data_IF_984655639970
#
_entry.id   IF_984655639970
#
_cell.length_a   1.000
_cell.length_b   1.000
_cell.length_c   1.000
_cell.angle_alpha   90.00
_cell.angle_beta   90.00
_cell.angle_gamma   90.00
#
_symmetry.space_group_name_H-M   'P 1'
#
loop_
_entity.id
_entity.type
_entity.pdbx_description
1 polymer ?
#
# COMPACT_ATOMS: atom_id res chain seq x y z
N UNK A 1 -24.00 -51.68 -46.86
CA UNK A 1 -24.45 -53.08 -46.40
C UNK A 1 -22.56 -53.57 -46.24
N UNK A 2 -22.46 -54.83 -45.90
CA UNK A 2 -22.11 -55.73 -45.40
C UNK A 2 -20.40 -55.85 -45.76
N UNK A 3 -19.73 -55.76 -44.86
CA UNK A 3 -19.97 -56.41 -43.56
C UNK A 3 -19.04 -58.06 -43.76
N UNK A 4 -18.10 -58.38 -43.44
CA UNK A 4 -17.22 -59.54 -43.59
C UNK A 4 -16.56 -59.55 -42.04
N UNK A 5 -17.13 -60.95 -41.35
CA UNK A 5 -16.80 -60.89 -39.97
C UNK A 5 -15.75 -62.64 -39.81
N UNK A 6 -15.01 -62.73 -38.29
CA UNK A 6 -15.01 -64.17 -37.84
C UNK A 6 -13.80 -63.57 -36.95
N UNK A 7 -13.64 -64.49 -35.84
CA UNK A 7 -14.48 -65.54 -35.07
C UNK A 7 -14.30 -65.33 -33.79
N UNK A 8 -14.86 -66.12 -32.73
CA UNK A 8 -15.05 -66.95 -31.65
C UNK A 8 -13.64 -66.84 -30.92
N UNK A 9 -13.51 -66.80 -29.93
CA UNK A 9 -12.64 -67.48 -28.73
C UNK A 9 -12.88 -67.42 -27.14
N UNK A 10 -13.80 -68.31 -26.91
CA UNK A 10 -13.78 -68.37 -25.20
C UNK A 10 -12.94 -69.17 -24.36
N UNK A 11 -12.65 -68.26 -23.52
CA UNK A 11 -12.33 -68.81 -22.29
C UNK A 11 -12.31 -68.48 -21.01
N UNK A 12 -12.94 -69.65 -20.17
CA UNK A 12 -13.91 -69.25 -19.19
C UNK A 12 -12.79 -69.78 -17.72
N UNK A 13 -12.25 -68.97 -16.61
CA UNK A 13 -11.91 -69.60 -15.68
C UNK A 13 -11.80 -68.77 -14.28
N UNK A 14 -13.07 -68.70 -13.47
CA UNK A 14 -13.47 -68.58 -12.23
C UNK A 14 -12.82 -67.56 -11.10
N UNK A 15 -13.50 -67.39 -10.50
CA UNK A 15 -13.89 -66.15 -9.09
C UNK A 15 -12.96 -67.11 -7.87
N UNK A 16 -12.46 -66.41 -7.44
CA UNK A 16 -12.40 -66.45 -5.71
C UNK A 16 -12.35 -65.38 -4.85
N UNK A 17 -13.47 -64.40 -4.84
CA UNK A 17 -13.87 -64.12 -3.81
C UNK A 17 -13.53 -64.47 -1.72
N UNK A 18 -12.64 -63.55 -1.44
CA UNK A 18 -12.17 -64.01 0.54
C UNK A 18 -13.29 -62.61 0.90
N UNK A 19 -13.76 -62.31 1.34
CA UNK A 19 -14.26 -61.54 2.39
C UNK A 19 -13.83 -61.30 3.74
N UNK A 20 -13.04 -60.27 4.33
CA UNK A 20 -13.06 -59.89 5.88
C UNK A 20 -13.94 -59.03 5.76
N UNK A 21 -14.59 -59.25 7.15
CA UNK A 21 -15.77 -57.94 7.38
C UNK A 21 -15.66 -57.56 8.70
N UNK A 22 -16.25 -56.33 8.30
CA UNK A 22 -16.80 -55.10 9.35
C UNK A 22 -16.86 -55.43 10.74
N UNK A 23 -15.92 -54.99 11.96
CA UNK A 23 -16.33 -54.36 12.90
C UNK A 23 -16.27 -53.12 12.90
N UNK A 24 -17.03 -52.11 13.12
CA UNK A 24 -17.27 -50.82 13.65
C UNK A 24 -17.32 -51.02 15.22
N UNK A 25 -16.75 -49.92 15.88
CA UNK A 25 -17.63 -49.02 17.40
C UNK A 25 -16.38 -48.33 18.40
N UNK A 26 -16.44 -47.00 17.99
CA UNK A 26 -15.45 -46.29 18.96
C UNK A 26 -15.20 -44.84 18.32
N UNK A 27 -16.62 -43.85 18.41
CA UNK A 27 -16.44 -42.85 18.22
C UNK A 27 -15.10 -41.98 18.47
N UNK A 28 -14.57 -40.96 17.61
CA UNK A 28 -13.76 -39.83 17.47
C UNK A 28 -14.52 -38.75 17.06
N UNK A 29 -15.58 -37.66 17.81
CA UNK A 29 -15.96 -36.75 17.02
C UNK A 29 -15.15 -35.68 16.28
N UNK A 30 -15.66 -34.82 15.64
CA UNK A 30 -14.88 -33.82 15.16
C UNK A 30 -13.85 -32.93 15.91
N UNK A 31 -12.59 -33.42 16.12
CA UNK A 31 -11.80 -32.71 17.07
C UNK A 31 -11.80 -31.23 16.27
N UNK A 32 -11.44 -29.73 16.57
CA UNK A 32 -12.46 -28.69 16.38
C UNK A 32 -10.97 -27.97 15.63
N UNK A 33 -11.03 -27.78 14.10
CA UNK A 33 -10.27 -26.49 13.74
C UNK A 33 -9.45 -25.42 14.68
N UNK A 34 -8.46 -25.19 14.42
CA UNK A 34 -7.64 -24.08 15.61
C UNK A 34 -8.61 -22.75 14.65
N UNK A 35 -9.84 -22.26 15.15
CA UNK A 35 -10.16 -21.06 14.21
C UNK A 35 -9.96 -19.43 15.18
N UNK A 36 -9.22 -18.91 14.28
CA UNK A 36 -8.84 -17.20 15.39
C UNK A 36 -9.60 -17.01 16.14
N UNK A 37 -9.86 -17.29 17.51
CA UNK A 37 -10.89 -16.32 18.16
C UNK A 37 -10.57 -14.97 18.57
N UNK A 38 -11.73 -14.17 18.18
CA UNK A 38 -11.31 -12.81 18.67
C UNK A 38 -11.06 -12.79 20.23
N UNK A 39 -10.63 -11.84 20.06
CA UNK A 39 -9.51 -11.77 21.42
C UNK A 39 -11.13 -10.46 22.53
N UNK A 40 -11.84 -11.52 23.66
CA UNK A 40 -13.06 -10.66 23.93
C UNK A 40 -12.59 -9.48 24.83
N UNK A 41 -13.13 -8.32 24.78
CA UNK A 41 -12.44 -7.12 25.78
C UNK A 41 -12.68 -7.49 27.27
N UNK A 42 -11.71 -7.39 27.71
CA UNK A 42 -11.37 -7.53 28.90
C UNK A 42 -12.23 -7.04 30.10
N UNK A 43 -12.78 -7.27 31.01
CA UNK A 43 -13.93 -6.82 31.95
C UNK A 43 -12.72 -7.13 33.32
N UNK A 44 -11.76 -6.40 33.93
CA UNK A 44 -10.80 -6.86 34.74
C UNK A 44 -11.64 -7.03 36.15
N UNK A 45 -11.38 -7.98 36.94
CA UNK A 45 -12.04 -8.44 38.60
C UNK A 45 -11.44 -7.76 39.12
N UNK A 46 -11.40 -6.88 40.07
CA UNK A 46 -10.66 -6.14 41.17
C UNK A 46 -10.19 -7.17 41.98
N UNK A 47 -9.35 -6.73 43.29
CA UNK A 47 -8.64 -7.46 44.66
C UNK A 47 -7.04 -8.14 44.39
N UNK A 48 -6.24 -8.01 45.61
CA UNK A 48 -6.09 -7.69 46.66
C UNK A 48 -4.77 -7.38 46.51
N UNK A 49 -4.12 -5.85 47.20
CA UNK A 49 -2.86 -5.34 47.45
C UNK A 49 -2.56 -6.26 48.94
N UNK A 50 -1.68 -6.73 49.47
CA UNK A 50 -0.82 -6.70 50.78
C UNK A 50 0.62 -6.44 50.60
N UNK A 51 0.65 -5.32 51.11
CA UNK A 51 2.07 -4.96 52.44
C UNK A 51 3.55 -4.31 51.50
N UNK A 52 3.05 -3.15 52.26
CA UNK A 52 4.88 -1.98 52.54
C UNK A 52 5.65 -2.87 53.42
N UNK A 53 6.98 -2.58 53.49
CA UNK A 53 6.85 -1.00 54.78
C UNK A 53 8.16 -0.17 54.01
N UNK A 54 7.99 1.12 54.67
CA UNK A 54 8.87 2.12 54.95
C UNK A 54 9.82 2.52 54.11
N UNK A 55 10.54 3.70 53.39
CA UNK A 55 10.09 5.05 53.93
C UNK A 55 11.85 5.63 54.36
N UNK A 56 12.00 5.99 53.60
CA UNK A 56 13.38 7.28 53.77
C UNK A 56 12.93 8.72 52.91
N UNK A 57 13.70 10.02 53.17
CA UNK A 57 12.28 10.89 52.75
C UNK A 57 13.54 12.31 52.00
N UNK A 58 13.20 12.88 51.30
CA UNK A 58 12.95 14.13 50.80
C UNK A 58 14.68 14.40 50.12
N UNK A 59 14.38 15.65 49.69
CA UNK A 59 13.21 16.96 48.71
C UNK A 59 13.43 17.08 47.68
N UNK A 60 12.30 18.14 47.29
CA UNK A 60 11.76 18.93 45.86
C UNK A 60 13.28 19.37 45.37
N UNK A 61 12.84 20.08 44.16
CA UNK A 61 13.02 21.79 43.52
C UNK A 61 12.17 22.45 43.25
N UNK A 62 11.88 23.42 43.56
CA UNK A 62 11.43 24.74 43.52
C UNK A 62 11.02 25.43 41.95
N UNK A 63 9.71 25.39 41.67
CA UNK A 63 9.70 26.79 40.51
C UNK A 63 9.89 27.97 40.86
N UNK A 64 10.82 28.76 39.65
CA UNK A 64 10.64 30.14 39.79
C UNK A 64 9.84 31.27 38.89
N UNK A 65 9.35 32.53 38.52
CA UNK A 65 8.75 32.92 38.36
C UNK A 65 9.09 33.66 36.94
N UNK A 66 7.95 33.76 36.31
CA UNK A 66 7.60 35.23 35.25
C UNK A 66 7.80 36.52 35.59
N UNK A 67 8.93 37.60 34.94
CA UNK A 67 8.11 39.41 35.21
C UNK A 67 7.89 39.57 33.83
N UNK A 68 6.94 40.70 34.26
CA UNK A 68 6.22 41.66 32.94
C UNK A 68 6.70 42.87 33.22
N UNK A 69 6.03 44.13 32.73
CA UNK A 69 6.69 44.92 31.52
C UNK A 69 7.67 45.99 32.32
N UNK A 70 8.27 46.89 31.27
CA UNK A 70 8.21 48.29 31.54
C UNK A 70 8.76 48.59 30.22
N UNK A 71 8.40 50.01 29.71
CA UNK A 71 8.35 50.48 28.29
C UNK A 71 9.47 51.73 28.27
N UNK A 72 9.57 51.67 26.39
CA UNK A 72 9.88 52.79 25.56
C UNK A 72 10.97 53.53 26.09
N UNK A 73 12.01 54.06 25.13
CA UNK A 73 11.94 54.93 24.03
C UNK A 73 12.80 54.74 22.53
N UNK A 74 12.26 55.61 21.65
CA UNK A 74 12.45 55.33 19.84
C UNK A 74 13.57 56.91 20.00
N UNK A 75 14.59 56.90 18.59
CA UNK A 75 13.82 57.22 17.62
C UNK A 75 14.47 56.52 16.12
N UNK A 76 14.00 56.62 15.11
CA UNK A 76 14.03 57.13 13.53
C UNK A 76 15.62 57.39 13.10
N UNK A 77 15.60 56.92 12.31
CA UNK A 77 15.34 56.09 10.86
C UNK A 77 16.43 55.86 10.21
N UNK A 78 15.82 54.59 9.23
CA UNK A 78 16.13 54.63 7.44
C UNK A 78 17.27 53.57 7.35
N UNK A 79 16.92 52.08 7.55
CA UNK A 79 17.78 51.12 6.51
C UNK A 79 16.57 50.33 6.29
N UNK A 80 15.88 50.78 4.62
CA UNK A 80 14.70 49.65 4.35
C UNK A 80 15.37 48.72 4.17
N UNK A 81 15.17 47.56 4.85
CA UNK A 81 14.87 45.98 4.75
C UNK A 81 14.39 45.35 3.95
N UNK A 82 14.33 44.44 3.15
CA UNK A 82 13.14 43.58 2.08
C UNK A 82 12.70 42.34 3.20
N UNK A 83 11.14 42.95 2.99
CA UNK A 83 10.60 42.31 4.24
C UNK A 83 10.27 40.42 3.07
N UNK A 84 10.31 39.51 4.38
CA UNK A 84 10.56 38.22 3.81
C UNK A 84 9.39 37.53 3.23
N UNK A 85 9.05 37.94 2.09
CA UNK A 85 8.17 38.01 1.56
C UNK A 85 7.66 36.28 0.86
N UNK A 86 7.53 35.28 1.87
CA UNK A 86 7.47 33.97 1.47
C UNK A 86 5.79 34.08 2.69
N UNK A 87 5.05 34.13 2.08
CA UNK A 87 3.50 34.02 2.46
C UNK A 87 3.15 32.23 2.59
N UNK A 88 3.08 31.58 2.95
CA UNK A 88 2.28 30.33 3.26
C UNK A 88 0.98 30.46 3.79
N UNK A 89 0.15 29.52 2.68
CA UNK A 89 -1.23 29.89 3.07
C UNK A 89 -1.55 28.33 3.00
N UNK A 90 -2.61 28.15 4.22
CA UNK A 90 -3.06 26.88 4.49
C UNK A 90 -3.96 26.17 4.01
N UNK A 91 -3.54 24.89 3.62
CA UNK A 91 -4.60 24.02 2.66
C UNK A 91 -5.34 22.89 3.07
N UNK A 92 -5.45 23.11 4.30
CA UNK A 92 -6.25 21.81 5.06
C UNK A 92 -7.04 22.76 5.71
N UNK A 93 -8.31 22.10 6.18
CA UNK A 93 -9.42 22.98 6.73
C UNK A 93 -8.93 23.78 7.74
N UNK A 94 -8.15 22.31 9.20
CA UNK A 94 -7.76 22.86 10.45
C UNK A 94 -5.88 22.15 10.17
N UNK A 95 -5.46 23.36 10.70
CA UNK A 95 -3.47 22.98 10.93
C UNK A 95 -3.09 23.14 12.13
N UNK A 96 -2.40 22.31 12.85
CA UNK A 96 -1.96 22.24 13.93
C UNK A 96 -0.81 22.65 14.11
N UNK A 97 -0.80 24.38 14.66
CA UNK A 97 0.74 25.08 14.86
C UNK A 97 1.40 24.76 16.21
N UNK A 98 2.87 23.65 16.41
CA UNK A 98 3.25 23.11 17.46
C UNK A 98 4.60 24.28 18.35
N UNK A 99 4.32 24.02 19.51
CA UNK A 99 5.57 24.49 20.06
C UNK A 99 6.95 23.97 19.29
N UNK A 100 7.06 23.16 18.59
CA UNK A 100 8.10 22.53 18.22
C UNK A 100 7.96 21.58 17.23
N UNK A 101 9.00 21.66 15.93
CA UNK A 101 8.84 20.56 14.84
C UNK A 101 8.45 19.10 14.64
N UNK A 102 7.61 18.66 15.42
CA UNK A 102 7.13 17.10 15.74
C UNK A 102 5.58 17.07 16.41
N UNK A 103 5.15 16.25 15.51
CA UNK A 103 3.47 15.72 16.33
C UNK A 103 3.41 15.59 17.68
N UNK A 104 4.30 15.30 18.63
CA UNK A 104 3.80 15.23 19.89
C UNK A 104 3.99 16.86 20.73
N UNK A 105 4.73 17.70 19.95
CA UNK A 105 4.68 19.26 20.47
C UNK A 105 3.18 19.74 20.92
N UNK A 106 3.17 20.28 21.97
CA UNK A 106 1.45 21.10 22.49
C UNK A 106 1.76 21.77 21.05
N UNK A 107 0.18 22.01 20.86
CA UNK A 107 -0.46 22.83 20.20
C UNK A 107 -0.27 24.13 20.72
N UNK A 108 0.00 25.23 19.91
CA UNK A 108 -0.26 26.20 20.61
C UNK A 108 -1.02 27.04 19.86
N UNK A 109 -1.39 26.92 18.69
CA UNK A 109 -2.63 27.63 17.76
C UNK A 109 -3.19 26.71 16.83
N UNK A 110 -4.61 26.92 16.28
CA UNK A 110 -5.01 25.86 15.17
C UNK A 110 -4.94 27.25 14.12
N UNK A 111 -4.74 26.91 12.99
CA UNK A 111 -4.70 27.80 11.61
C UNK A 111 -6.09 27.03 10.54
N UNK A 112 -6.57 28.21 10.10
CA UNK A 112 -7.99 27.56 9.06
C UNK A 112 -6.92 27.93 7.38
N UNK A 113 -8.22 26.99 6.79
CA UNK A 113 -7.66 26.59 5.46
C UNK A 113 -8.09 28.39 5.00
N UNK A 114 -6.66 28.64 4.18
CA UNK A 114 -6.51 29.70 3.53
C UNK A 114 -6.01 31.12 4.42
N UNK A 115 -6.06 30.76 5.67
CA UNK A 115 -5.15 31.91 6.48
C UNK A 115 -3.57 31.80 6.01
N UNK A 116 -2.57 33.08 6.53
CA UNK A 116 -1.62 33.02 5.46
C UNK A 116 -0.84 33.92 6.81
N UNK A 117 0.67 33.32 6.81
CA UNK A 117 1.83 33.59 7.77
C UNK A 117 3.09 33.69 7.09
N UNK A 118 3.77 34.34 7.54
CA UNK A 118 5.19 34.65 7.68
C UNK A 118 6.33 33.70 7.63
N UNK A 119 7.29 32.93 6.71
CA UNK A 119 7.54 31.82 6.67
C UNK A 119 9.09 32.70 7.92
N UNK A 120 9.73 32.49 8.95
CA UNK A 120 10.51 32.21 9.53
C UNK A 120 11.65 31.36 9.56
N UNK A 121 11.84 30.01 9.74
CA UNK A 121 12.45 28.73 9.62
C UNK A 121 11.66 27.48 8.99
N UNK A 122 12.60 26.96 8.91
CA UNK A 122 12.52 25.45 8.20
C UNK A 122 13.37 24.10 9.36
N UNK A 123 12.56 23.40 9.65
CA UNK A 123 13.44 22.35 10.28
C UNK A 123 14.60 21.46 9.03
N UNK A 124 15.56 21.02 9.59
CA UNK A 124 16.53 20.71 8.61
C UNK A 124 16.61 19.72 7.96
N UNK A 125 15.06 19.05 8.12
CA UNK A 125 14.52 17.99 7.17
C UNK A 125 13.75 18.40 6.35
N UNK A 126 13.17 19.85 6.07
CA UNK A 126 12.22 20.11 5.51
C UNK A 126 10.66 20.42 5.73
N UNK A 127 10.46 19.08 6.22
CA UNK A 127 9.37 18.39 7.30
C UNK A 127 8.06 19.89 8.09
N UNK A 128 8.85 20.50 8.35
CA UNK A 128 7.89 21.63 9.40
C UNK A 128 8.79 23.26 8.76
N UNK A 129 7.93 23.77 9.10
CA UNK A 129 7.74 25.54 8.54
C UNK A 129 7.48 25.98 9.90
N UNK A 130 8.29 27.24 10.52
CA UNK A 130 8.25 27.94 11.17
C UNK A 130 7.32 28.75 11.00
N UNK A 131 6.29 29.32 11.08
CA UNK A 131 5.07 30.24 11.08
C UNK A 131 5.60 31.41 11.91
N UNK A 132 5.58 32.64 11.20
CA UNK A 132 5.22 34.41 12.25
C UNK A 132 4.17 35.08 11.52
N UNK A 133 4.18 35.92 12.52
CA UNK A 133 3.32 36.93 12.39
C UNK A 133 3.77 38.11 12.39
N UNK A 134 4.03 39.55 11.84
CA UNK A 134 4.85 40.83 12.22
C UNK A 134 6.16 40.61 12.43
N UNK A 135 7.01 39.20 12.16
CA UNK A 135 8.26 38.90 12.49
C UNK A 135 8.38 38.22 13.66
N UNK A 136 7.34 37.52 14.80
CA UNK A 136 7.62 37.01 15.69
C UNK A 136 7.13 35.59 15.87
N UNK A 137 7.69 34.24 16.22
CA UNK A 137 7.39 33.06 16.33
C UNK A 137 6.29 32.60 16.25
N UNK A 138 5.56 31.97 15.53
CA UNK A 138 4.05 32.04 15.98
C UNK A 138 4.54 30.36 16.81
N UNK A 139 4.96 29.19 15.62
CA UNK A 139 5.70 27.77 16.30
C UNK A 139 5.30 27.34 14.90
N UNK A 140 5.69 26.04 15.45
CA UNK A 140 6.33 24.94 13.77
C UNK A 140 4.48 24.08 12.95
N UNK A 141 4.35 24.48 12.21
CA UNK A 141 3.45 23.80 11.04
C UNK A 141 4.07 22.70 10.67
N UNK A 142 3.43 21.55 9.60
CA UNK A 142 3.51 20.74 8.88
C UNK A 142 3.97 21.57 7.68
N UNK A 143 4.92 21.35 6.82
CA UNK A 143 5.01 22.07 5.85
C UNK A 143 4.32 21.10 4.18
N UNK A 144 3.88 19.96 4.66
CA UNK A 144 3.10 19.25 4.41
C UNK A 144 1.35 20.02 3.61
N UNK A 145 1.35 20.92 4.67
CA UNK A 145 -0.28 21.69 4.53
C UNK A 145 -0.33 23.21 4.22
N UNK A 146 0.84 23.63 3.96
CA UNK A 146 1.34 24.92 3.61
C UNK A 146 1.65 25.12 2.05
N UNK A 147 1.36 26.25 1.27
CA UNK A 147 1.25 26.35 0.45
C UNK A 147 2.00 27.93 0.12
N UNK A 148 3.52 27.79 -0.14
CA UNK A 148 4.32 28.70 -0.36
C UNK A 148 3.90 29.62 -1.72
N UNK A 149 3.30 30.95 -1.63
CA UNK A 149 3.00 31.96 -2.76
C UNK A 149 4.26 32.33 -2.57
N UNK A 150 5.20 32.76 -3.54
CA UNK A 150 6.38 33.05 -4.07
C UNK A 150 5.54 34.41 -4.77
N UNK A 151 5.87 35.57 -4.25
CA UNK A 151 5.73 36.69 -4.70
C UNK A 151 6.24 37.36 -6.09
N UNK A 152 5.85 36.33 -7.29
CA UNK A 152 6.77 37.21 -8.44
C UNK A 152 6.40 38.59 -8.56
N UNK A 153 7.33 39.62 -8.40
CA UNK A 153 7.38 40.99 -8.87
C UNK A 153 7.32 41.03 -10.27
N UNK A 154 6.75 41.67 -11.04
CA UNK A 154 6.83 41.40 -12.35
C UNK A 154 7.54 42.11 -13.35
N UNK A 155 8.03 41.87 -14.72
CA UNK A 155 8.24 42.92 -15.87
C UNK A 155 7.67 42.55 -17.36
N UNK A 156 6.18 43.94 -16.87
CA UNK A 156 6.02 43.77 -18.55
C UNK A 156 6.57 44.44 -19.40
N UNK A 157 6.77 44.48 -20.98
CA UNK A 157 7.42 44.81 -21.93
C UNK A 157 6.69 44.63 -23.18
N UNK A 158 6.30 45.85 -23.41
CA UNK A 158 5.26 45.47 -24.65
C UNK A 158 6.16 45.69 -25.69
N UNK A 159 5.51 45.20 -27.21
CA UNK A 159 5.96 45.76 -28.61
C UNK A 159 4.60 45.64 -29.62
N UNK A 160 4.60 46.94 -30.13
CA UNK A 160 3.45 47.06 -31.01
C UNK A 160 3.57 45.94 -32.06
N UNK A 161 2.38 46.28 -33.08
CA UNK A 161 2.56 45.37 -34.62
C UNK A 161 2.96 45.89 -35.64
N UNK A 162 2.89 45.40 -36.79
CA UNK A 162 3.49 45.75 -37.64
C UNK A 162 3.56 44.36 -38.64
N UNK A 163 2.17 44.04 -39.49
CA UNK A 163 2.08 43.45 -40.95
C UNK A 163 2.54 41.86 -41.37
N UNK A 164 1.92 41.35 -42.32
CA UNK A 164 1.81 40.11 -42.88
C UNK A 164 3.12 39.65 -43.92
N UNK A 165 3.23 38.77 -44.30
CA UNK A 165 3.51 38.30 -45.57
C UNK A 165 3.58 36.78 -45.48
N UNK A 166 2.86 35.66 -46.19
CA UNK A 166 2.59 34.65 -47.23
C UNK A 166 3.05 33.39 -46.42
N UNK A 167 1.61 32.55 -46.53
CA UNK A 167 2.65 30.99 -45.62
C UNK A 167 2.99 30.35 -47.12
N UNK A 168 3.93 29.47 -46.28
CA UNK A 168 4.57 28.39 -46.54
C UNK A 168 4.61 27.36 -45.86
N UNK A 169 3.58 26.60 -45.30
CA UNK A 169 3.17 25.33 -44.50
C UNK A 169 4.42 24.17 -43.93
N UNK A 170 4.94 24.65 -42.78
CA UNK A 170 6.01 23.82 -42.09
C UNK A 170 5.25 22.54 -41.41
N UNK A 171 6.01 21.34 -41.63
CA UNK A 171 5.36 20.33 -41.15
C UNK A 171 4.89 20.10 -39.97
N UNK A 172 3.82 19.54 -39.43
CA UNK A 172 3.14 19.40 -38.34
C UNK A 172 4.16 18.54 -37.05
N UNK A 173 4.40 19.65 -36.43
CA UNK A 173 5.51 19.49 -35.05
C UNK A 173 4.41 18.08 -33.98
N UNK A 174 4.57 17.21 -34.23
CA UNK A 174 3.73 16.09 -33.11
C UNK A 174 4.81 16.73 -31.89
N UNK A 175 4.15 16.60 -30.93
CA UNK A 175 5.06 17.04 -29.34
C UNK A 175 5.53 15.85 -29.63
N UNK A 176 6.90 15.63 -29.43
CA UNK A 176 8.03 14.46 -29.06
C UNK A 176 7.59 14.62 -27.32
N UNK A 177 7.22 13.40 -27.65
CA UNK A 177 6.96 13.04 -25.63
C UNK A 177 8.07 12.87 -24.75
N UNK A 178 8.29 13.68 -23.94
CA UNK A 178 9.37 13.75 -22.68
C UNK A 178 9.92 12.35 -22.97
N UNK A 179 11.51 12.68 -22.90
CA UNK A 179 12.50 11.89 -23.18
C UNK A 179 12.70 10.79 -22.30
N UNK A 180 12.85 9.55 -22.88
CA UNK A 180 12.79 8.17 -22.50
C UNK A 180 13.88 8.57 -20.83
N UNK A 181 13.42 8.48 -19.69
CA UNK A 181 14.59 8.79 -18.35
C UNK A 181 14.18 7.21 -18.73
N UNK A 182 15.49 6.78 -18.77
CA UNK A 182 15.96 5.08 -18.47
C UNK A 182 15.69 5.35 -16.75
N UNK A 183 14.13 4.91 -16.51
CA UNK A 183 14.26 4.25 -15.16
C UNK A 183 14.70 2.90 -14.86
N UNK A 184 15.67 3.06 -13.54
CA UNK A 184 16.19 1.68 -13.22
C UNK A 184 14.92 0.83 -13.28
N UNK A 185 15.20 -0.84 -13.63
CA UNK A 185 13.55 -1.20 -13.20
C UNK A 185 13.85 -1.40 -11.46
N UNK A 186 12.52 -1.69 -10.92
CA UNK A 186 12.77 -2.27 -9.46
C UNK A 186 13.73 -3.55 -9.54
N UNK A 187 14.24 -4.00 -8.76
CA UNK A 187 15.29 -5.13 -8.25
C UNK A 187 15.06 -5.27 -7.22
N UNK A 188 14.86 -6.52 -7.02
CA UNK A 188 15.32 -7.25 -5.65
C UNK A 188 16.92 -7.82 -5.48
N UNK A 189 17.18 -7.63 -4.76
CA UNK A 189 18.69 -8.92 -4.56
C UNK A 189 17.87 -10.38 -4.33
N UNK A 190 18.71 -10.88 -4.32
CA UNK A 190 19.05 -12.89 -4.09
C UNK A 190 19.71 -13.05 -3.54
N UNK A 191 19.09 -13.75 -1.80
CA UNK A 191 18.00 -13.43 -1.45
C UNK A 191 17.92 -12.07 -1.32
N UNK A 192 16.28 -11.12 -1.19
CA UNK A 192 16.22 -10.49 -0.63
C UNK A 192 14.93 -10.47 0.39
N UNK A 193 14.84 -9.57 1.67
CA UNK A 193 14.02 -10.61 3.21
C UNK A 193 12.92 -9.02 3.14
N UNK A 194 11.61 -9.64 3.06
CA UNK A 194 10.46 -8.89 3.48
C UNK A 194 9.89 -9.44 4.50
N UNK A 195 8.55 -8.56 5.10
CA UNK A 195 7.90 -9.13 6.06
C UNK A 195 6.07 -8.70 5.39
N UNK A 196 4.99 -9.44 5.75
CA UNK A 196 3.69 -8.61 5.73
C UNK A 196 3.57 -7.82 7.24
N UNK A 197 3.25 -6.13 6.52
CA UNK A 197 2.52 -5.81 7.53
C UNK A 197 0.94 -5.47 7.39
N UNK A 198 0.21 -4.68 8.39
CA UNK A 198 -1.26 -4.61 8.08
C UNK A 198 -1.28 -2.84 8.33
N UNK A 199 -0.58 -2.21 7.58
CA UNK A 199 -0.58 -0.62 7.71
C UNK A 199 -2.27 -0.07 7.46
N UNK A 200 -3.11 -0.63 6.70
CA UNK A 200 -3.96 -0.39 6.13
C UNK A 200 -5.12 0.03 7.43
N UNK A 201 -4.88 -1.16 8.09
CA UNK A 201 -6.32 -1.22 9.15
C UNK A 201 -5.73 -0.26 10.63
N UNK A 202 -4.37 -0.29 10.73
CA UNK A 202 -3.61 -0.34 11.68
C UNK A 202 -2.73 1.20 11.63
N UNK A 203 -3.22 2.10 11.53
CA UNK A 203 -2.55 3.41 11.70
C UNK A 203 -1.96 3.82 12.71
N UNK A 204 -2.44 2.80 14.08
CA UNK A 204 -1.78 3.38 15.44
C UNK A 204 -0.42 2.75 15.73
N UNK A 205 -0.07 1.44 14.96
CA UNK A 205 1.07 0.53 15.24
C UNK A 205 1.89 0.40 14.05
N UNK A 206 1.27 1.23 12.39
CA UNK A 206 2.43 1.79 11.47
C UNK A 206 3.63 1.97 11.63
N UNK A 207 3.74 3.10 12.37
CA UNK A 207 5.23 3.51 12.98
C UNK A 207 6.03 2.33 13.74
N UNK A 208 5.81 1.46 14.48
CA UNK A 208 6.61 1.20 15.01
C UNK A 208 6.77 -0.19 14.38
N UNK A 209 5.68 -0.93 13.79
CA UNK A 209 6.15 -2.38 12.86
C UNK A 209 6.94 -2.01 12.01
N UNK A 210 7.14 -0.99 11.00
CA UNK A 210 7.72 -0.47 10.23
C UNK A 210 9.35 -0.46 10.79
N UNK A 211 8.99 0.45 12.13
CA UNK A 211 10.50 0.19 12.39
C UNK A 211 11.02 -0.86 12.86
N UNK A 212 10.90 -1.88 13.26
CA UNK A 212 10.84 -2.75 13.60
C UNK A 212 11.37 -3.93 12.25
N UNK A 213 10.29 -3.78 11.27
CA UNK A 213 10.89 -4.20 10.21
C UNK A 213 12.33 -3.62 9.56
N UNK A 214 12.14 -2.52 9.49
CA UNK A 214 14.05 -2.08 9.41
C UNK A 214 14.92 -2.21 10.04
N UNK A 215 15.04 -2.34 11.45
CA UNK A 215 15.67 -2.52 12.58
C UNK A 215 16.34 -4.24 12.50
N UNK A 216 15.03 -4.71 12.16
CA UNK A 216 15.07 -6.17 11.50
C UNK A 216 16.26 -6.63 10.64
N UNK A 217 16.74 -5.51 9.69
CA UNK A 217 17.17 -5.88 8.32
C UNK A 217 16.35 -6.21 7.39
N UNK A 218 14.94 -5.98 7.02
CA UNK A 218 14.02 -6.38 6.09
C UNK A 218 13.96 -5.13 5.34
N UNK A 219 14.05 -5.18 4.25
CA UNK A 219 14.22 -4.20 2.69
C UNK A 219 13.05 -4.11 2.31
N UNK A 220 11.72 -4.95 2.19
CA UNK A 220 10.52 -5.10 1.63
C UNK A 220 9.40 -4.77 2.48
N UNK A 221 8.20 -4.29 3.07
CA UNK A 221 7.00 -4.46 3.22
C UNK A 221 6.01 -5.00 2.52
N UNK A 222 5.23 -5.73 2.28
CA UNK A 222 4.19 -6.57 1.76
C UNK A 222 2.71 -6.25 2.58
N UNK A 223 1.95 -5.80 1.78
CA UNK A 223 1.19 -4.94 2.14
C UNK A 223 -0.19 -5.09 1.58
N UNK A 224 -1.53 -5.64 1.95
CA UNK A 224 -2.76 -5.57 1.07
C UNK A 224 -3.25 -3.90 0.87
N UNK A 225 -3.66 -3.91 -0.73
CA UNK A 225 -3.88 -2.84 -1.37
C UNK A 225 -5.42 -3.16 -1.71
N UNK A 226 -6.73 -2.46 -0.68
CA UNK A 226 -7.58 -2.70 -1.21
C UNK A 226 -8.73 -2.01 -1.94
N UNK A 227 -8.64 -2.77 -3.35
CA UNK A 227 -9.97 -1.99 -4.40
C UNK A 227 -10.80 -1.17 -3.78
N UNK A 228 -12.06 -2.10 -3.15
CA UNK A 228 -12.90 -1.96 -2.67
C UNK A 228 -13.64 -0.62 -1.85
N UNK A 229 -11.99 -0.02 -1.03
CA UNK A 229 -11.90 0.65 -0.48
C UNK A 229 -11.14 2.09 -1.07
N UNK A 230 -10.73 1.91 -2.35
CA UNK A 230 -10.01 3.13 -3.03
C UNK A 230 -11.18 3.07 -3.82
N UNK A 231 -11.81 2.33 -4.60
CA UNK A 231 -12.70 2.53 -5.68
C UNK A 231 -14.46 2.18 -5.63
N UNK A 232 -14.44 1.84 -4.19
CA UNK A 232 -15.52 1.43 -3.64
C UNK A 232 -16.69 2.72 -4.41
N UNK A 233 -16.66 4.04 -3.90
CA UNK A 233 -17.93 5.09 -4.42
C UNK A 233 -18.29 5.08 -6.09
N UNK A 234 -17.61 3.82 -6.89
CA UNK A 234 -17.80 3.95 -7.87
C UNK A 234 -16.85 3.78 -9.39
N UNK A 235 -16.99 3.64 -10.66
CA UNK A 235 -15.95 3.30 -10.76
C UNK A 235 -15.35 4.98 -11.31
N UNK A 236 -13.87 5.17 -11.30
CA UNK A 236 -13.06 6.42 -11.35
C UNK A 236 -13.06 7.28 -10.32
N UNK A 237 -14.18 6.75 -9.15
CA UNK A 237 -14.11 7.92 -8.08
C UNK A 237 -13.52 7.32 -6.78
N UNK A 238 -12.07 8.04 -6.73
CA UNK A 238 -11.16 7.55 -6.01
C UNK A 238 -10.88 7.80 -4.55
N UNK A 239 -11.26 7.05 -3.76
CA UNK A 239 -10.20 7.74 -2.31
C UNK A 239 -9.13 7.32 -2.03
N UNK A 240 -8.44 7.99 -2.53
CA UNK A 240 -6.99 7.20 -1.70
C UNK A 240 -6.18 7.86 -0.81
N UNK A 241 -6.67 8.37 0.07
CA UNK A 241 -6.00 8.61 1.65
C UNK A 241 -5.53 7.34 2.57
N UNK A 242 -6.06 6.54 2.24
CA UNK A 242 -5.34 5.37 3.05
C UNK A 242 -3.99 4.95 2.28
N UNK A 243 -4.55 4.58 0.98
CA UNK A 243 -3.26 4.14 -0.17
C UNK A 243 -2.06 5.09 0.18
N UNK A 244 -2.73 6.38 -0.26
CA UNK A 244 -1.33 7.58 0.14
C UNK A 244 -0.35 7.60 1.64
N UNK A 245 -1.39 7.44 2.59
CA UNK A 245 -1.03 6.82 3.92
C UNK A 245 0.51 6.10 4.03
N UNK A 246 -0.08 5.07 3.32
CA UNK A 246 0.69 4.12 3.71
C UNK A 246 1.86 3.58 2.78
N UNK A 247 1.59 4.33 1.59
CA UNK A 247 2.76 4.14 0.76
C UNK A 247 3.69 5.29 1.33
N UNK A 248 3.43 6.87 1.80
CA UNK A 248 4.16 7.82 2.08
C UNK A 248 4.83 6.74 3.48
N UNK A 249 4.21 6.31 4.39
CA UNK A 249 4.78 5.71 5.63
C UNK A 249 6.12 4.99 5.55
N UNK A 250 5.78 4.10 4.51
CA UNK A 250 6.51 2.77 4.16
C UNK A 250 7.80 3.61 3.12
N UNK A 251 7.42 4.44 2.50
CA UNK A 251 8.44 5.19 1.44
C UNK A 251 9.40 5.75 2.38
N UNK A 252 9.10 6.89 3.23
CA UNK A 252 9.79 7.58 4.10
C UNK A 252 10.57 6.75 5.20
N UNK A 253 10.59 5.18 5.72
CA UNK A 253 10.87 4.54 6.17
C UNK A 253 11.69 4.07 5.66
N UNK A 254 12.79 4.00 4.40
CA UNK A 254 13.35 3.81 3.93
C UNK A 254 13.14 2.47 3.04
N UNK A 255 12.25 1.75 3.41
CA UNK A 255 11.32 0.24 3.04
C UNK A 255 10.44 0.32 1.64
N UNK A 256 11.31 -1.05 0.80
CA UNK A 256 10.61 -0.86 -0.45
C UNK A 256 9.21 -1.41 -0.33
N UNK A 257 7.89 -1.62 -1.23
CA UNK A 257 6.43 -1.67 -1.18
C UNK A 257 6.38 -2.70 -2.08
N UNK A 258 6.14 -4.06 -1.82
CA UNK A 258 5.46 -4.52 -2.80
C UNK A 258 3.82 -4.43 -2.04
N UNK A 259 2.76 -3.78 -2.94
CA UNK A 259 1.52 -4.14 -2.77
C UNK A 259 0.99 -5.33 -3.35
N UNK A 260 -0.36 -6.02 -2.22
CA UNK A 260 -0.73 -7.30 -3.03
C UNK A 260 -1.90 -6.60 -3.06
N UNK A 261 -2.65 -6.76 -4.18
CA UNK A 261 -3.86 -6.03 -4.73
C UNK A 261 -4.94 -6.88 -4.81
N UNK A 262 -5.71 -6.94 -3.80
CA UNK A 262 -7.09 -7.43 -4.38
C UNK A 262 -8.80 -6.84 -3.88
N UNK A 263 -9.59 -7.23 -4.25
CA UNK A 263 -10.33 -7.20 -3.70
C UNK A 263 -10.76 -7.82 -1.74
N UNK A 264 -11.30 -6.69 -1.00
CA UNK A 264 -11.65 -7.60 0.11
C UNK A 264 -13.42 -7.23 0.76
N UNK A 265 -13.94 -8.15 0.28
CA UNK A 265 -15.58 -7.65 -0.05
C UNK A 265 -16.24 -7.27 1.11
N UNK A 266 -16.90 -5.63 1.25
CA UNK A 266 -18.38 -5.96 2.21
C UNK A 266 -17.01 -6.09 3.96
N UNK A 267 -17.48 -4.71 4.14
CA UNK A 267 -17.42 -4.61 5.80
C UNK A 267 -17.05 -6.35 6.94
N UNK A 268 -18.18 -6.79 5.74
CA UNK A 268 -19.06 -8.34 6.81
C UNK A 268 -17.87 -9.45 6.49
N UNK A 269 -17.43 -9.57 5.58
CA UNK A 269 -16.97 -10.93 5.22
C UNK A 269 -15.29 -10.46 4.90
N UNK A 270 -14.40 -10.99 5.58
CA UNK A 270 -12.76 -11.03 5.31
C UNK A 270 -12.30 -11.46 4.12
N UNK A 271 -12.70 -12.02 3.20
CA UNK A 271 -12.15 -13.08 2.23
C UNK A 271 -12.52 -12.46 1.11
N UNK A 272 -11.54 -12.14 0.15
CA UNK A 272 -11.38 -11.13 -1.24
C UNK A 272 -12.48 -10.96 -2.45
N UNK A 273 -13.55 -12.12 -1.77
CA UNK A 273 -14.87 -11.66 -2.45
C UNK A 273 -14.95 -12.47 -4.40
N UNK A 274 -15.82 -12.43 -5.08
CA UNK A 274 -15.91 -12.66 -6.55
C UNK A 274 -14.56 -12.12 -6.79
N UNK A 275 -13.84 -12.59 -7.91
CA UNK A 275 -13.42 -12.10 -9.22
C UNK A 275 -13.91 -11.16 -9.67
N UNK A 276 -13.65 -9.94 -9.82
CA UNK A 276 -14.41 -8.97 -10.77
C UNK A 276 -14.85 -9.63 -12.44
N UNK A 277 -16.29 -9.20 -12.04
CA UNK A 277 -17.29 -9.83 -13.50
C UNK A 277 -16.70 -9.67 -14.92
N UNK A 278 -15.83 -8.26 -14.72
CA UNK A 278 -15.11 -7.66 -15.93
C UNK A 278 -13.30 -7.30 -14.98
N UNK A 279 -12.53 -8.35 -15.43
CA UNK A 279 -11.29 -8.17 -15.30
C UNK A 279 -10.80 -6.94 -16.05
N UNK A 280 -11.39 -6.24 -16.95
CA UNK A 280 -10.81 -4.91 -17.46
C UNK A 280 -10.97 -3.66 -16.43
N UNK A 281 -11.85 -4.10 -15.49
CA UNK A 281 -12.24 -2.73 -14.14
C UNK A 281 -10.92 -2.74 -13.38
N UNK A 282 -10.86 -4.20 -12.62
CA UNK A 282 -9.40 -4.22 -12.18
C UNK A 282 -8.32 -3.93 -12.96
N UNK A 283 -7.87 -4.69 -14.28
CA UNK A 283 -6.83 -3.61 -15.07
C UNK A 283 -6.54 -2.24 -15.22
N UNK A 284 -7.86 -1.38 -15.16
CA UNK A 284 -8.41 0.08 -15.35
C UNK A 284 -7.73 0.35 -13.75
N UNK A 285 -8.33 -0.04 -12.34
CA UNK A 285 -7.83 0.22 -11.02
C UNK A 285 -6.20 -0.22 -11.07
N UNK A 286 -5.40 -1.25 -11.34
CA UNK A 286 -4.26 -0.86 -10.92
C UNK A 286 -3.32 -0.24 -11.96
N UNK A 287 -4.14 -0.20 -13.01
CA UNK A 287 -3.32 0.89 -14.26
C UNK A 287 -3.59 2.18 -13.23
N UNK A 288 -4.62 2.88 -12.93
CA UNK A 288 -4.76 3.90 -11.97
C UNK A 288 -3.80 4.16 -10.60
N UNK A 289 -3.73 2.66 -9.88
CA UNK A 289 -2.47 2.67 -8.61
C UNK A 289 -1.36 2.53 -9.39
N UNK A 290 -0.60 1.98 -10.48
CA UNK A 290 0.42 2.16 -10.78
C UNK A 290 1.03 3.23 -11.60
N UNK A 291 -0.22 4.25 -11.97
CA UNK A 291 0.60 5.61 -12.61
C UNK A 291 0.58 6.41 -11.58
N UNK A 292 0.20 6.93 -10.31
CA UNK A 292 -0.02 6.97 -9.32
C UNK A 292 1.27 6.88 -8.43
N UNK A 293 1.79 5.49 -8.12
CA UNK A 293 2.84 5.19 -7.13
C UNK A 293 3.95 4.53 -8.03
N UNK A 294 4.40 5.26 -9.59
CA UNK A 294 5.35 5.32 -10.72
C UNK A 294 7.11 5.29 -10.31
N UNK A 295 6.98 5.82 -9.00
CA UNK A 295 8.57 6.00 -8.54
C UNK A 295 9.27 7.09 -8.83
N UNK A 296 8.57 8.23 -9.64
CA UNK A 296 9.62 9.09 -10.51
C UNK A 296 9.27 10.41 -9.82
N UNK A 297 10.25 11.48 -9.42
CA UNK A 297 10.03 12.21 -8.88
C UNK A 297 8.82 13.48 -8.39
N UNK A 298 7.81 13.05 -9.97
CA UNK A 298 6.73 13.56 -9.77
C UNK A 298 5.38 12.64 -9.54
N UNK A 299 5.53 11.66 -8.83
CA UNK A 299 4.79 10.47 -8.70
C UNK A 299 4.70 10.68 -6.81
N UNK A 300 3.23 10.31 -6.60
CA UNK A 300 2.64 10.63 -5.30
C UNK A 300 3.42 9.77 -4.41
N UNK A 301 3.97 8.69 -4.79
CA UNK A 301 4.79 8.08 -4.26
C UNK A 301 5.31 6.63 -5.09
N UNK A 302 6.35 5.33 -4.31
CA UNK A 302 6.98 4.55 -4.63
C UNK A 302 6.27 3.17 -4.84
N UNK A 303 5.27 2.47 -5.61
CA UNK A 303 5.06 0.85 -5.41
C UNK A 303 6.23 0.18 -6.25
N UNK A 304 7.09 -0.07 -5.40
CA UNK A 304 7.91 -0.99 -6.51
C UNK A 304 7.49 -2.53 -6.96
N UNK A 305 6.34 -3.40 -6.58
CA UNK A 305 6.01 -4.17 -7.03
C UNK A 305 4.69 -4.33 -6.72
N UNK A 306 3.65 -5.04 -7.33
CA UNK A 306 2.54 -5.22 -7.31
C UNK A 306 2.08 -6.71 -7.65
N UNK A 307 1.53 -7.80 -6.71
CA UNK A 307 1.18 -9.03 -6.64
C UNK A 307 -0.58 -9.18 -6.94
N UNK A 308 -0.98 -9.73 -7.95
CA UNK A 308 -1.93 -10.13 -8.44
C UNK A 308 -2.74 -10.27 -7.86
N UNK A 309 -3.51 -10.58 -7.14
CA UNK A 309 -4.48 -11.14 -6.66
C UNK A 309 -4.12 -12.13 -5.11
N UNK A 310 -4.52 -12.45 -4.09
CA UNK A 310 -4.10 -13.83 -3.51
C UNK A 310 -4.94 -15.44 -3.43
N UNK A 311 -4.09 -16.38 -3.79
CA UNK A 311 -4.02 -17.55 -3.65
C UNK A 311 -5.70 -17.79 -4.45
N UNK A 312 -5.73 -17.41 -5.91
CA UNK A 312 -6.74 -18.19 -6.68
C UNK A 312 -6.99 -19.45 -6.87
N UNK A 313 -5.96 -20.25 -6.44
CA UNK A 313 -5.99 -22.01 -6.15
C UNK A 313 -7.08 -22.33 -4.99
N UNK A 314 -7.29 -21.49 -4.37
CA UNK A 314 -8.94 -21.48 -3.05
C UNK A 314 -10.29 -20.99 -3.30
N UNK A 315 -11.13 -21.63 -3.57
CA UNK A 315 -12.11 -20.89 -3.84
C UNK A 315 -12.65 -20.00 -2.70
N UNK A 316 -12.38 -19.52 -1.76
CA UNK A 316 -12.73 -18.52 -0.45
C UNK A 316 -12.30 -17.35 -1.00
N UNK A 317 -11.02 -17.40 -1.92
CA UNK A 317 -10.21 -16.47 -2.41
C UNK A 317 -10.47 -16.02 -3.64
N UNK A 318 -11.07 -16.89 -4.43
CA UNK A 318 -12.06 -16.79 -5.34
C UNK A 318 -13.51 -16.46 -5.50
N UNK A 319 -14.16 -15.82 -4.36
CA UNK A 319 -15.06 -15.40 -4.44
C UNK A 319 -16.71 -16.47 -4.28
N UNK A 320 -15.78 -17.86 -3.71
CA UNK A 320 -16.42 -19.08 -3.67
C UNK A 320 -16.45 -19.68 -4.72
N UNK A 321 -15.76 -19.22 -5.96
CA UNK A 321 -15.91 -20.21 -7.82
C UNK A 321 -15.05 -21.01 -7.52
N UNK A 322 -15.16 -22.18 -8.43
CA UNK A 322 -14.24 -23.13 -8.55
C UNK A 322 -12.95 -22.50 -9.18
N UNK A 323 -11.68 -22.83 -8.40
CA UNK A 323 -10.69 -22.84 -8.82
C UNK A 323 -10.52 -22.30 -10.44
N UNK A 324 -9.69 -21.72 -11.05
CA UNK A 324 -9.37 -22.26 -12.65
C UNK A 324 -8.33 -20.92 -13.12
N UNK A 325 -7.10 -22.26 -13.25
CA UNK A 325 -6.42 -21.59 -13.90
C UNK A 325 -5.49 -20.51 -15.45
N UNK A 326 -7.15 -20.88 -16.32
CA UNK A 326 -7.26 -20.21 -17.27
C UNK A 326 -7.68 -18.36 -16.98
N UNK A 327 -8.95 -18.58 -16.14
CA UNK A 327 -8.99 -17.33 -15.87
C UNK A 327 -8.54 -16.25 -15.29
N UNK A 328 -7.79 -17.03 -14.04
CA UNK A 328 -6.16 -16.64 -13.52
C UNK A 328 -5.23 -15.82 -14.54
N UNK A 329 -5.13 -16.72 -15.73
CA UNK A 329 -4.00 -15.99 -16.26
C UNK A 329 -4.61 -15.22 -17.62
N UNK A 330 -5.42 -15.04 -18.08
CA UNK A 330 -6.08 -13.78 -18.56
C UNK A 330 -6.34 -12.47 -17.91
N UNK A 331 -6.84 -12.57 -16.33
CA UNK A 331 -6.96 -11.52 -15.16
C UNK A 331 -5.83 -11.07 -15.46
N UNK A 332 -4.86 -12.06 -14.85
CA UNK A 332 -3.27 -11.43 -14.48
C UNK A 332 -2.39 -10.96 -15.71
N UNK A 333 -2.81 -11.22 -17.38
CA UNK A 333 -2.74 -10.13 -18.37
C UNK A 333 -2.87 -9.50 -18.54
N UNK A 334 -4.42 -9.20 -18.06
CA UNK A 334 -4.65 -7.60 -18.33
C UNK A 334 -4.37 -6.37 -17.23
N UNK A 335 -3.97 -7.35 -16.32
CA UNK A 335 -3.23 -6.31 -14.87
C UNK A 335 -2.18 -6.33 -15.47
N UNK A 336 -0.68 -6.89 -15.87
CA UNK A 336 0.47 -7.51 -16.21
C UNK A 336 0.49 -5.74 -17.29
N UNK A 337 -0.77 -5.85 -17.87
CA UNK A 337 -0.56 -4.91 -19.33
C UNK A 337 -0.63 -2.91 -19.12
N UNK A 338 -1.60 -3.51 -18.27
CA UNK A 338 -1.95 -1.90 -17.63
C UNK A 338 -1.19 -1.68 -16.58
N UNK A 339 -0.43 -1.98 -15.47
CA UNK A 339 0.46 -1.75 -15.15
C UNK A 339 1.70 -1.47 -16.03
N UNK A 340 2.26 -2.28 -16.85
CA UNK A 340 3.36 -1.68 -17.63
C UNK A 340 3.18 -0.72 -18.61
N UNK A 341 2.09 -0.45 -19.12
CA UNK A 341 1.69 0.64 -19.86
C UNK A 341 2.12 1.76 -19.19
N UNK A 342 2.00 2.21 -17.67
CA UNK A 342 2.38 3.23 -17.37
C UNK A 342 3.25 3.35 -16.23
N UNK A 343 3.33 1.98 -15.72
CA UNK A 343 4.99 2.15 -14.89
C UNK A 343 5.66 0.49 -15.51
N UNK A 344 6.47 0.88 -16.45
CA UNK A 344 7.52 -0.46 -17.35
C UNK A 344 8.19 -0.84 -16.16
N UNK A 345 8.70 0.29 -15.34
CA UNK A 345 9.75 -0.40 -14.06
C UNK A 345 9.40 -1.26 -12.82
N UNK A 346 7.65 -1.03 -12.77
CA UNK A 346 7.50 -1.75 -11.76
C UNK A 346 7.69 -3.43 -11.73
N UNK A 347 7.88 -4.19 -10.79
CA UNK A 347 8.15 -5.53 -11.03
C UNK A 347 6.25 -5.80 -10.57
N UNK A 348 5.72 -7.07 -11.72
CA UNK A 348 4.52 -7.51 -11.44
C UNK A 348 4.39 -8.99 -10.83
N UNK A 349 3.90 -9.40 -10.26
CA UNK A 349 4.15 -10.88 -9.53
C UNK A 349 3.04 -11.28 -9.30
N UNK A 350 2.67 -12.60 -10.16
CA UNK A 350 1.54 -13.51 -9.77
C UNK A 350 1.12 -14.03 -8.26
N UNK A 351 -0.32 -14.01 -7.84
CA UNK A 351 -0.39 -14.56 -7.12
C UNK A 351 0.28 -15.55 -6.70
N UNK A 352 0.84 -15.56 -5.21
CA UNK A 352 1.18 -17.01 -3.93
C UNK A 352 0.10 -17.88 -4.05
N UNK A 353 -0.23 -19.37 -4.64
CA UNK A 353 -0.61 -20.17 -4.81
C UNK A 353 -0.48 -20.61 -3.23
N UNK A 354 -1.72 -21.56 -2.66
CA UNK A 354 -1.90 -22.03 -1.26
C UNK A 354 -1.14 -23.25 -1.94
N UNK A 355 -0.45 -24.03 -0.81
CA UNK A 355 -0.06 -25.33 -0.74
C UNK A 355 -1.39 -26.28 -0.63
N UNK A 356 -1.72 -27.14 -1.42
CA UNK A 356 -3.33 -27.79 -0.74
C UNK A 356 -3.14 -29.28 -1.48
N UNK A 357 -3.44 -29.77 -0.74
CA UNK A 357 -3.28 -31.31 -1.26
C UNK A 357 -4.72 -31.76 -1.93
N UNK A 358 -6.16 -31.08 -1.88
CA UNK A 358 -7.41 -30.86 -2.26
C UNK A 358 -7.38 -30.39 -3.45
N UNK A 359 -8.45 -31.37 -4.51
CA UNK A 359 -8.23 -31.09 -5.84
C UNK A 359 -9.90 -31.28 -6.57
N UNK A 360 -10.64 -30.54 -6.16
CA UNK A 360 -11.82 -30.32 -6.34
C UNK A 360 -12.32 -28.67 -6.72
N UNK A 361 -13.78 -28.31 -6.25
CA UNK A 361 -14.47 -27.40 -6.61
C UNK A 361 -13.89 -26.33 -5.32
N UNK A 362 -13.53 -26.41 -4.38
CA UNK A 362 -13.06 -26.21 -3.19
C UNK A 362 -11.31 -25.03 -3.01
N UNK A 363 -10.51 -26.24 -3.87
CA UNK A 363 -8.97 -25.70 -3.61
C UNK A 363 -8.38 -26.81 -4.84
N UNK A 364 -7.65 -26.35 -5.49
CA UNK A 364 -6.69 -26.81 -6.28
C UNK A 364 -4.91 -27.02 -5.79
N UNK A 365 -4.19 -28.12 -6.20
CA UNK A 365 -3.08 -28.27 -5.54
C UNK A 365 -2.05 -27.47 -6.37
N UNK A 366 -1.14 -26.34 -5.70
CA UNK A 366 -0.32 -25.13 -6.03
C UNK A 366 0.49 -25.79 -7.39
N UNK A 367 0.79 -26.86 -7.75
CA UNK A 367 1.57 -27.63 -8.66
C UNK A 367 0.81 -27.67 -9.87
N UNK A 368 -0.79 -28.53 -9.57
CA UNK A 368 -1.59 -28.40 -10.65
C UNK A 368 -2.19 -26.98 -11.00
N UNK A 369 -2.26 -26.23 -10.29
CA UNK A 369 -2.60 -24.91 -10.87
C UNK A 369 -1.62 -24.60 -11.60
N UNK A 370 -0.08 -24.24 -11.01
CA UNK A 370 1.13 -22.99 -12.13
C UNK A 370 0.81 -23.86 -13.39
N UNK A 371 0.79 -25.85 -13.57
CA UNK A 371 1.01 -25.97 -14.55
C UNK A 371 -0.08 -25.56 -15.18
N UNK A 372 -1.12 -25.63 -14.92
CA UNK A 372 -2.60 -25.54 -15.83
C UNK A 372 -2.40 -24.01 -16.36
N UNK A 373 -1.76 -22.76 -15.11
CA UNK A 373 -2.07 -21.65 -15.69
C UNK A 373 -1.14 -21.73 -16.48
N UNK A 374 0.33 -22.16 -16.64
CA UNK A 374 1.48 -21.65 -17.94
C UNK A 374 0.86 -22.67 -18.97
N UNK A 375 -0.05 -23.87 -19.32
CA UNK A 375 -0.62 -24.10 -20.50
C UNK A 375 -1.28 -23.50 -20.84
N UNK A 376 -2.24 -22.44 -19.99
CA UNK A 376 -3.23 -21.77 -20.97
C UNK A 376 -2.68 -20.42 -21.09
N UNK A 377 -1.35 -20.25 -20.82
CA UNK A 377 -1.08 -18.89 -21.28
C UNK A 377 0.58 -19.75 -22.64
N UNK A 378 0.09 -20.44 -22.99
CA UNK A 378 0.87 -21.08 -24.28
C UNK A 378 2.44 -20.81 -24.24
N UNK A 379 2.54 -20.62 -25.24
CA UNK A 379 3.79 -20.44 -25.35
C UNK A 379 4.71 -18.78 -25.39
N UNK A 380 3.72 -17.88 -24.58
CA UNK A 380 3.93 -16.76 -23.83
C UNK A 380 5.21 -17.06 -22.64
N UNK A 381 6.18 -16.05 -22.22
CA UNK A 381 7.23 -15.92 -21.13
C UNK A 381 6.76 -15.94 -19.93
N UNK A 382 5.08 -15.68 -19.63
CA UNK A 382 4.68 -15.22 -18.87
C UNK A 382 3.87 -13.60 -18.95
N UNK A 383 2.69 -13.65 -17.82
CA UNK A 383 2.54 -12.37 -17.47
C UNK A 383 2.86 -11.49 -16.35
N UNK A 384 3.87 -11.76 -15.68
CA UNK A 384 4.69 -11.26 -14.59
C UNK A 384 5.63 -11.34 -14.88
N UNK A 385 6.68 -10.22 -14.10
CA UNK A 385 7.90 -10.61 -13.70
C UNK A 385 9.04 -11.62 -12.56
N UNK A 386 7.87 -11.98 -11.69
CA UNK A 386 8.17 -13.09 -10.69
C UNK A 386 6.97 -13.74 -10.27
N UNK A 387 7.61 -14.93 -10.07
CA UNK A 387 5.90 -16.09 -9.89
C UNK A 387 6.38 -15.81 -8.34
N UNK A 388 4.88 -15.44 -7.86
CA UNK A 388 4.49 -15.38 -6.18
C UNK A 388 3.94 -16.79 -6.02
N UNK A 389 4.77 -17.82 -4.66
CA UNK A 389 4.41 -18.62 -3.98
C UNK A 389 4.42 -18.74 -2.85
N UNK A 390 3.56 -19.62 -1.80
CA UNK A 390 3.56 -19.37 -0.45
C UNK A 390 4.08 -20.98 0.17
N UNK A 391 4.91 -20.76 0.26
CA UNK A 391 5.33 -22.11 1.24
C UNK A 391 5.33 -22.39 2.21
N UNK A 392 3.80 -22.41 2.88
CA UNK A 392 3.49 -22.96 4.26
C UNK A 392 3.97 -24.24 4.62
N UNK A 393 4.96 -24.41 4.98
CA UNK A 393 5.32 -25.47 6.06
C UNK A 393 4.16 -25.73 7.25
N UNK A 394 3.38 -26.75 6.84
CA UNK A 394 2.50 -27.24 7.74
C UNK A 394 3.24 -27.46 8.80
N UNK A 395 2.71 -28.41 9.78
CA UNK A 395 2.91 -29.18 10.75
C UNK A 395 4.40 -29.58 10.93
N UNK A 396 5.21 -29.76 9.77
CA UNK A 396 6.26 -30.34 9.45
C UNK A 396 7.30 -29.65 9.65
N UNK A 397 8.41 -30.21 10.73
CA UNK A 397 9.38 -29.15 10.37
C UNK A 397 9.76 -29.59 8.75
N UNK A 398 10.91 -28.07 8.07
CA UNK A 398 11.73 -27.93 7.12
C UNK A 398 13.00 -28.75 6.83
N UNK A 399 13.31 -29.74 7.26
CA UNK A 399 13.77 -31.37 7.62
C UNK A 399 13.23 -31.97 6.94
N UNK A 400 11.99 -32.45 6.08
CA UNK A 400 11.40 -33.55 6.08
C UNK A 400 11.57 -34.13 4.60
#
# INVERSE_FOLDING_TARGET
>A
MNGRGSKCGLLLVAIMVATVGLAACGSAGPEPTATPTKTPGGEQPVLAATATPASAAQPAPTTPSEPAPTAAEEPAADVSTPAPEIAVVVNTPILNVRSDPNTSANIVREAKQGDQFEVLDRSADGGWIQLGENGQALGWASADYLQVSAGDAGVSTGAPAGDQAAAEQPATVQPSGPPAGGYLPSTMLSPDYGAQAFLWWKPEVAHRDLELMKNGGFNWVKQAFAWETIEGAGKGQYDWSVADRVVRDVNASGLKLLARVSSDPEKTNFWPGPPPGNAGNFAEFVGALAARYNCTAQAVGCIQAFQIWNEPNLAREWGNNQPSPAQYADFLRQAYSAIKAVNPNAIVISAGMAPTGTNDNTAMPDDVFYEQMYQAMGSSNGYFDMLGVHGAGFAAPPEL
#
